data_IF_206822365231
#
_entry.id   IF_206822365231
#
_cell.length_a   1.000
_cell.length_b   1.000
_cell.length_c   1.000
_cell.angle_alpha   90.00
_cell.angle_beta   90.00
_cell.angle_gamma   90.00
#
_symmetry.space_group_name_H-M   'P 1'
#
loop_
_entity.id
_entity.type
_entity.pdbx_description
1 polymer ?
#
# COMPACT_ATOMS: atom_id res chain seq x y z
N UNK A 1 -15.37 -0.66 12.84
CA UNK A 1 -16.70 -0.86 12.03
C UNK A 1 -18.48 -1.18 12.71
N UNK A 2 -18.87 -0.65 13.66
CA UNK A 2 -20.09 -1.26 14.37
C UNK A 2 -21.09 0.24 14.36
N UNK A 3 -20.61 1.04 13.75
CA UNK A 3 -21.49 2.38 14.05
C UNK A 3 -23.02 2.09 12.95
N UNK A 4 -22.82 1.03 11.99
CA UNK A 4 -23.50 1.10 11.31
C UNK A 4 -25.40 0.89 11.42
N UNK A 5 -25.50 0.29 12.87
CA UNK A 5 -26.69 -0.49 12.95
C UNK A 5 -27.76 1.23 13.30
N UNK A 6 -27.40 1.81 14.30
CA UNK A 6 -28.09 2.86 14.95
C UNK A 6 -28.47 3.63 13.27
N UNK A 7 -27.66 4.21 12.78
CA UNK A 7 -27.52 4.91 11.74
C UNK A 7 -28.26 4.75 10.42
N UNK A 8 -27.88 3.37 10.35
CA UNK A 8 -28.91 2.58 9.21
C UNK A 8 -30.48 2.33 9.55
N UNK A 9 -30.59 2.35 10.82
CA UNK A 9 -31.96 2.41 11.73
C UNK A 9 -32.94 3.81 11.70
N UNK A 10 -32.12 4.75 11.93
CA UNK A 10 -32.20 6.39 11.83
C UNK A 10 -32.43 6.20 10.09
N UNK A 11 -31.81 5.74 9.16
CA UNK A 11 -32.07 6.05 7.54
C UNK A 11 -33.21 5.42 7.05
N UNK A 12 -33.51 4.38 7.34
CA UNK A 12 -34.62 3.50 7.31
C UNK A 12 -36.16 4.04 8.02
N UNK A 13 -35.93 4.94 9.25
CA UNK A 13 -37.00 5.41 9.17
C UNK A 13 -37.45 6.49 8.99
N UNK A 14 -36.32 7.23 8.16
CA UNK A 14 -36.44 8.36 7.59
C UNK A 14 -37.04 8.15 5.83
N UNK A 15 -37.35 6.68 5.84
CA UNK A 15 -38.28 6.51 4.17
C UNK A 15 -39.44 7.23 4.00
N UNK A 16 -39.26 7.43 3.20
CA UNK A 16 -41.01 8.08 3.42
C UNK A 16 -41.68 9.13 3.99
N UNK A 17 -40.54 10.19 4.39
CA UNK A 17 -40.82 11.18 5.08
C UNK A 17 -40.53 12.19 4.29
N UNK A 18 -41.40 13.42 4.06
CA UNK A 18 -41.34 14.82 3.41
C UNK A 18 -40.28 15.82 3.47
N UNK A 19 -40.27 16.64 3.05
CA UNK A 19 -38.83 17.62 3.18
C UNK A 19 -39.65 18.77 4.15
N UNK A 20 -39.19 18.76 5.61
CA UNK A 20 -39.55 19.39 6.19
C UNK A 20 -40.45 19.02 7.44
N UNK A 21 -41.08 17.89 7.33
CA UNK A 21 -41.12 17.05 8.44
C UNK A 21 -40.51 16.37 9.23
N UNK A 22 -41.08 16.29 10.51
CA UNK A 22 -40.52 15.95 11.95
C UNK A 22 -40.71 15.30 12.26
N UNK A 23 -40.14 13.88 12.84
CA UNK A 23 -40.38 12.06 13.35
C UNK A 23 -39.62 12.13 14.68
N UNK A 24 -40.38 11.83 15.50
CA UNK A 24 -39.57 10.76 16.53
C UNK A 24 -39.79 9.66 16.83
N UNK A 25 -38.39 8.75 16.89
CA UNK A 25 -38.45 7.34 17.09
C UNK A 25 -37.55 6.93 18.56
N UNK A 26 -37.56 6.01 18.67
CA UNK A 26 -37.06 5.49 20.09
C UNK A 26 -36.20 4.28 19.54
N UNK A 27 -34.90 4.06 20.05
CA UNK A 27 -33.86 3.62 19.33
C UNK A 27 -33.12 3.01 20.76
N UNK A 28 -33.09 1.67 20.83
CA UNK A 28 -32.15 0.99 21.99
C UNK A 28 -30.80 0.82 21.37
N UNK A 29 -30.24 1.40 21.99
CA UNK A 29 -28.08 1.22 21.96
C UNK A 29 -28.11 -0.37 22.16
N UNK A 30 -26.79 -0.69 21.35
CA UNK A 30 -26.15 -2.32 21.69
C UNK A 30 -25.65 -2.34 22.97
N UNK A 31 -25.86 -3.69 24.00
CA UNK A 31 -25.06 -3.42 25.02
C UNK A 31 -23.42 -2.88 24.58
N UNK A 32 -23.03 -3.64 23.32
CA UNK A 32 -21.58 -3.31 23.51
C UNK A 32 -21.67 -1.76 22.90
N UNK A 33 -21.89 -0.93 22.64
CA UNK A 33 -21.76 0.09 22.30
C UNK A 33 -20.64 1.14 22.58
N UNK A 34 -19.85 1.76 21.56
CA UNK A 34 -18.48 2.47 22.16
C UNK A 34 -18.65 3.64 23.33
N UNK A 35 -19.56 3.89 23.35
CA UNK A 35 -20.02 5.02 24.46
C UNK A 35 -20.80 3.96 25.79
N UNK A 36 -19.77 3.87 26.63
CA UNK A 36 -20.74 3.04 28.05
C UNK A 36 -21.40 3.57 28.43
N UNK A 37 -21.86 4.88 28.45
CA UNK A 37 -22.69 5.85 29.10
C UNK A 37 -24.56 6.03 28.47
N UNK A 38 -23.75 5.08 27.09
CA UNK A 38 -25.03 5.01 26.25
C UNK A 38 -25.60 3.60 25.82
N UNK A 39 -24.57 2.53 26.18
CA UNK A 39 -24.90 1.39 26.16
C UNK A 39 -25.88 0.83 26.92
N UNK A 40 -27.32 0.07 26.13
CA UNK A 40 -27.71 -0.79 26.65
C UNK A 40 -29.39 0.68 26.88
N UNK A 41 -29.19 1.67 26.60
CA UNK A 41 -30.23 2.80 27.16
C UNK A 41 -31.10 2.66 25.82
N UNK A 42 -32.03 3.30 26.49
CA UNK A 42 -33.03 3.70 25.00
C UNK A 42 -33.00 5.38 25.21
N UNK A 43 -32.96 5.74 24.01
CA UNK A 43 -32.69 7.09 23.59
C UNK A 43 -33.75 7.26 22.35
N UNK A 44 -34.50 8.63 22.51
CA UNK A 44 -35.62 9.46 21.34
C UNK A 44 -34.66 10.36 20.48
N UNK A 45 -34.75 10.39 19.19
CA UNK A 45 -34.05 10.69 17.87
C UNK A 45 -35.27 11.99 17.59
N UNK A 46 -34.89 12.82 17.34
CA UNK A 46 -36.16 14.23 16.98
C UNK A 46 -35.13 13.81 15.73
N UNK A 47 -35.79 13.36 14.34
CA UNK A 47 -35.82 13.69 12.95
C UNK A 47 -36.55 14.82 12.20
N UNK A 48 -35.91 15.75 11.79
CA UNK A 48 -36.22 16.75 10.73
C UNK A 48 -35.67 16.22 9.45
N UNK A 49 -36.22 16.52 8.42
CA UNK A 49 -35.69 15.84 7.31
C UNK A 49 -36.02 16.94 6.58
N UNK A 50 -34.58 17.88 6.04
CA UNK A 50 -34.77 19.19 5.74
C UNK A 50 -34.30 19.54 4.05
N UNK A 51 -34.05 18.21 3.85
CA UNK A 51 -33.47 18.23 2.17
C UNK A 51 -33.49 16.86 1.54
N UNK A 52 -34.18 16.10 0.55
CA UNK A 52 -33.75 15.36 -0.12
C UNK A 52 -32.69 15.48 -1.10
N UNK A 53 -31.39 14.95 -1.18
CA UNK A 53 -30.64 15.28 -2.58
C UNK A 53 -30.86 14.08 -3.44
N UNK A 54 -30.99 13.87 -4.69
CA UNK A 54 -30.78 12.53 -5.63
C UNK A 54 -29.80 12.64 -6.14
N UNK A 55 -28.78 11.92 -6.20
CA UNK A 55 -27.56 11.83 -6.41
C UNK A 55 -27.79 11.19 -8.52
N UNK A 56 -27.62 12.07 -8.97
CA UNK A 56 -27.73 12.01 -10.35
C UNK A 56 -25.94 12.11 -11.21
N UNK A 57 -25.98 11.25 -11.82
CA UNK A 57 -24.57 10.94 -12.49
C UNK A 57 -24.67 11.33 -13.73
N UNK A 58 -23.61 12.62 -13.62
CA UNK A 58 -23.66 12.98 -15.33
C UNK A 58 -23.48 12.42 -16.48
N UNK A 59 -23.88 12.68 -17.79
CA UNK A 59 -24.10 11.65 -18.66
C UNK A 59 -22.80 12.10 -19.07
N UNK A 60 -21.68 10.75 -19.76
CA UNK A 60 -20.46 11.18 -20.51
C UNK A 60 -20.82 11.60 -21.67
N UNK A 61 -20.46 12.78 -21.90
CA UNK A 61 -19.95 14.05 -23.23
C UNK A 61 -19.11 14.49 -23.52
N UNK A 62 -18.49 14.74 -24.53
CA UNK A 62 -17.61 15.52 -24.90
C UNK A 62 -17.11 17.00 -23.73
N UNK A 63 -18.13 17.56 -23.61
CA UNK A 63 -18.39 18.66 -23.33
C UNK A 63 -17.83 18.46 -21.51
N UNK A 64 -18.75 17.23 -21.13
CA UNK A 64 -18.18 16.80 -19.70
C UNK A 64 -16.62 15.98 -19.60
N UNK A 65 -16.53 15.64 -20.22
CA UNK A 65 -14.78 15.18 -20.62
C UNK A 65 -13.54 16.24 -20.44
N UNK A 66 -14.37 16.87 -21.75
CA UNK A 66 -13.12 18.36 -21.52
C UNK A 66 -13.30 19.49 -20.75
N UNK A 67 -14.71 19.52 -19.48
CA UNK A 67 -14.52 20.49 -19.09
C UNK A 67 -14.39 20.04 -17.76
N UNK A 68 -14.72 19.19 -16.84
CA UNK A 68 -14.75 18.35 -15.72
C UNK A 68 -13.76 17.67 -15.49
N UNK A 69 -12.94 16.61 -16.58
CA UNK A 69 -12.08 15.74 -16.32
C UNK A 69 -10.86 16.48 -15.96
N UNK A 70 -10.26 17.43 -16.29
CA UNK A 70 -9.09 18.33 -16.32
C UNK A 70 -8.08 16.74 -16.84
N UNK A 71 -7.96 16.04 -17.71
CA UNK A 71 -7.06 15.44 -18.03
C UNK A 71 -6.88 15.62 -19.50
N UNK A 72 -5.23 16.27 -19.27
CA UNK A 72 -4.49 16.42 -20.24
C UNK A 72 -4.92 15.65 -21.62
N UNK A 73 -4.48 16.85 -22.77
CA UNK A 73 -5.07 15.94 -23.96
C UNK A 73 -6.20 15.35 -24.01
N UNK A 74 -7.13 15.35 -23.19
CA UNK A 74 -8.25 14.22 -23.43
C UNK A 74 -9.23 14.95 -23.26
N UNK A 75 -10.19 15.36 -24.57
CA UNK A 75 -11.55 16.09 -25.08
C UNK A 75 -12.68 15.43 -25.41
N UNK A 76 -12.38 14.22 -26.05
CA UNK A 76 -13.80 13.59 -26.14
C UNK A 76 -13.86 12.19 -25.17
N UNK A 77 -15.28 11.41 -25.38
CA UNK A 77 -15.39 10.52 -24.98
C UNK A 77 -15.09 9.15 -25.30
N UNK A 78 -14.27 9.49 -26.98
CA UNK A 78 -13.35 8.39 -27.45
C UNK A 78 -12.10 8.48 -26.79
N UNK A 79 -11.45 9.79 -27.01
CA UNK A 79 -9.91 9.66 -26.13
C UNK A 79 -9.99 9.19 -24.79
N UNK A 80 -10.78 9.73 -24.02
CA UNK A 80 -11.39 9.29 -22.34
C UNK A 80 -11.26 7.94 -22.22
N UNK A 81 -12.10 6.66 -23.01
CA UNK A 81 -12.50 5.38 -23.15
C UNK A 81 -10.69 4.96 -23.74
N UNK A 82 -10.01 6.03 -24.52
CA UNK A 82 -8.48 5.10 -24.92
C UNK A 82 -7.81 5.46 -23.74
N UNK A 83 -7.92 6.19 -23.03
CA UNK A 83 -6.99 6.52 -22.02
C UNK A 83 -6.92 6.18 -20.81
N UNK A 84 -8.34 5.42 -20.42
CA UNK A 84 -8.63 4.71 -19.28
C UNK A 84 -8.02 3.07 -19.99
N UNK A 85 -8.63 2.74 -20.64
CA UNK A 85 -7.99 1.50 -21.40
C UNK A 85 -6.77 1.40 -21.07
N UNK A 86 -5.80 2.50 -21.88
CA UNK A 86 -3.87 2.71 -21.43
C UNK A 86 -3.79 2.37 -20.25
N UNK A 87 -4.55 3.19 -19.67
CA UNK A 87 -4.25 3.37 -17.55
C UNK A 87 -4.84 1.70 -17.49
N UNK A 88 -5.90 1.43 -17.45
CA UNK A 88 -6.30 -0.36 -17.18
C UNK A 88 -4.76 -1.61 -17.39
N UNK A 89 -5.03 -1.65 -18.99
CA UNK A 89 -3.72 -2.53 -19.47
C UNK A 89 -2.31 -2.03 -19.00
N UNK A 90 -2.27 -0.56 -18.69
CA UNK A 90 -0.63 -0.64 -18.22
C UNK A 90 -0.93 -1.32 -16.85
N UNK A 91 -1.68 -0.94 -15.68
CA UNK A 91 -1.69 -1.53 -14.42
C UNK A 91 -2.21 -2.84 -14.46
N UNK A 92 -2.70 -3.16 -15.17
CA UNK A 92 -2.46 -4.58 -15.22
C UNK A 92 -0.85 -5.62 -15.70
N UNK A 93 -0.66 -4.99 -16.95
CA UNK A 93 0.44 -5.49 -17.27
C UNK A 93 1.58 -5.30 -16.21
N UNK A 94 1.52 -4.11 -14.97
CA UNK A 94 2.38 -4.29 -14.38
C UNK A 94 2.55 -5.12 -12.80
N UNK A 95 1.03 -5.44 -12.72
CA UNK A 95 0.46 -6.27 -11.79
C UNK A 95 0.78 -7.81 -11.97
N UNK A 96 1.14 -8.19 -13.49
CA UNK A 96 1.23 -9.27 -14.19
C UNK A 96 2.49 -9.55 -13.91
N UNK A 97 3.26 -8.53 -13.97
CA UNK A 97 4.47 -9.08 -14.48
C UNK A 97 5.26 -8.38 -12.39
N UNK A 98 4.72 -8.21 -12.07
CA UNK A 98 5.05 -7.94 -10.53
C UNK A 98 4.76 -9.53 -10.08
N UNK A 99 3.27 -9.91 -9.75
CA UNK A 99 2.96 -11.56 -9.76
C UNK A 99 4.24 -12.28 -10.46
N UNK A 100 4.36 -12.66 -11.36
CA UNK A 100 5.26 -13.67 -12.22
C UNK A 100 6.82 -13.46 -11.49
N UNK A 101 7.27 -11.59 -11.81
CA UNK A 101 9.00 -12.17 -10.75
C UNK A 101 8.55 -12.87 -8.98
N UNK A 102 7.72 -12.42 -8.03
CA UNK A 102 7.53 -13.11 -7.08
C UNK A 102 7.18 -14.27 -7.00
N UNK A 103 6.30 -14.82 -8.02
CA UNK A 103 6.15 -16.18 -8.64
C UNK A 103 7.77 -16.82 -8.37
N UNK A 104 8.51 -16.39 -9.12
CA UNK A 104 10.23 -16.64 -9.57
C UNK A 104 10.56 -16.89 -8.43
N UNK A 105 10.86 -15.22 -7.97
CA UNK A 105 11.85 -15.09 -6.55
C UNK A 105 10.93 -16.24 -5.66
N UNK A 106 9.69 -16.87 -4.79
CA UNK A 106 9.47 -17.67 -4.37
C UNK A 106 9.61 -19.26 -4.36
N UNK A 107 9.56 -19.47 -5.83
CA UNK A 107 10.29 -21.05 -6.67
C UNK A 107 11.61 -20.85 -6.16
N UNK A 108 12.75 -19.57 -5.90
CA UNK A 108 13.99 -20.24 -5.95
C UNK A 108 14.29 -20.36 -5.17
N UNK A 109 13.57 -19.12 -3.47
CA UNK A 109 13.45 -19.52 -2.53
C UNK A 109 13.04 -20.63 -1.96
N UNK A 110 12.12 -21.23 -2.46
CA UNK A 110 11.64 -22.72 -2.20
C UNK A 110 12.45 -23.83 -2.40
N UNK A 111 13.30 -23.97 -3.34
CA UNK A 111 14.55 -24.67 -3.67
C UNK A 111 15.57 -24.09 -2.97
N UNK A 112 15.92 -23.43 -1.93
CA UNK A 112 16.84 -22.86 -1.14
C UNK A 112 17.06 -23.58 0.13
N UNK A 113 18.49 -24.38 0.04
CA UNK A 113 18.31 -24.81 1.67
C UNK A 113 19.23 -23.47 2.43
N UNK A 114 18.57 -22.98 3.12
CA UNK A 114 19.60 -21.70 3.88
C UNK A 114 19.15 -21.84 5.34
N UNK A 115 20.23 -21.82 6.31
CA UNK A 115 19.82 -21.39 7.82
C UNK A 115 20.57 -19.94 8.31
N UNK A 116 19.47 -19.51 8.48
CA UNK A 116 19.39 -18.06 9.11
C UNK A 116 19.72 -18.28 10.50
N UNK A 117 20.52 -17.40 10.63
CA UNK A 117 21.18 -17.09 12.62
C UNK A 117 19.56 -16.07 13.35
N UNK A 118 18.85 -16.70 14.26
CA UNK A 118 18.34 -15.98 15.06
C UNK A 118 18.55 -13.94 15.22
N UNK A 119 19.44 -14.05 15.63
CA UNK A 119 20.42 -12.90 15.55
C UNK A 119 20.62 -11.87 14.65
N UNK A 120 20.21 -12.49 13.05
CA UNK A 120 20.04 -11.85 12.02
C UNK A 120 18.79 -11.65 11.89
N UNK A 121 18.06 -12.19 12.12
CA UNK A 121 16.13 -11.84 12.11
C UNK A 121 16.04 -11.31 13.34
N UNK A 122 16.65 -10.96 14.43
CA UNK A 122 16.32 -10.35 15.45
C UNK A 122 16.87 -8.76 14.92
N UNK A 123 17.92 -8.41 14.34
CA UNK A 123 18.85 -7.07 14.22
C UNK A 123 17.96 -6.76 12.86
N UNK A 124 17.11 -6.95 11.99
CA UNK A 124 16.70 -6.71 10.81
C UNK A 124 15.45 -6.54 11.67
N UNK A 125 14.41 -6.92 12.34
CA UNK A 125 12.92 -6.82 13.48
C UNK A 125 13.57 -5.28 13.90
N UNK A 126 14.94 -5.28 14.67
CA UNK A 126 14.71 -3.96 15.37
C UNK A 126 15.03 -2.51 14.41
N UNK A 127 15.53 -2.84 13.15
CA UNK A 127 16.01 -2.17 12.03
C UNK A 127 14.63 -1.57 11.51
N UNK A 128 13.36 -2.40 11.29
CA UNK A 128 12.22 -1.99 11.06
C UNK A 128 11.42 -1.01 11.70
N UNK A 129 11.46 -1.39 13.36
CA UNK A 129 11.12 -0.57 14.31
C UNK A 129 11.44 0.98 14.32
N UNK A 130 13.03 0.46 14.21
CA UNK A 130 13.18 1.63 13.56
C UNK A 130 13.09 3.27 12.89
N UNK A 131 12.88 2.08 11.83
CA UNK A 131 12.22 2.63 10.82
C UNK A 131 10.42 3.47 10.97
N UNK A 132 10.14 2.43 11.67
CA UNK A 132 8.39 2.59 11.92
C UNK A 132 8.34 3.53 13.63
N UNK A 133 9.48 3.83 14.01
CA UNK A 133 9.80 5.15 15.11
C UNK A 133 10.23 6.47 14.35
N UNK A 134 10.88 6.65 13.35
CA UNK A 134 11.24 7.66 12.49
C UNK A 134 10.46 8.13 11.70
N UNK A 135 9.47 6.98 11.16
CA UNK A 135 8.07 7.48 10.10
C UNK A 135 7.22 7.91 11.46
N UNK A 136 6.56 7.91 12.59
CA UNK A 136 5.78 8.19 13.49
C UNK A 136 6.49 9.37 14.29
N UNK A 137 7.40 9.82 14.31
CA UNK A 137 8.20 11.13 14.45
C UNK A 137 7.73 12.27 13.35
N UNK A 138 7.98 11.85 12.27
CA UNK A 138 7.74 12.68 11.23
C UNK A 138 6.74 13.09 10.82
N UNK A 139 5.39 12.09 11.22
CA UNK A 139 4.10 12.71 11.35
C UNK A 139 3.58 13.76 12.78
N UNK A 140 4.53 13.71 13.71
CA UNK A 140 4.60 13.67 14.95
C UNK A 140 3.68 12.81 15.95
N UNK A 141 3.83 12.06 15.67
CA UNK A 141 2.53 10.54 16.54
C UNK A 141 4.15 10.41 17.31
N UNK A 142 3.32 9.36 18.23
CA UNK A 142 4.29 8.28 19.24
C UNK A 142 3.88 6.86 18.32
N UNK A 143 4.33 6.09 18.54
CA UNK A 143 5.00 4.57 17.96
C UNK A 143 3.74 4.06 18.23
N UNK A 144 3.29 4.33 19.36
CA UNK A 144 2.17 3.08 19.76
C UNK A 144 0.80 3.43 18.75
N UNK A 145 0.61 4.67 18.98
CA UNK A 145 -0.25 5.66 17.96
C UNK A 145 -0.40 5.22 16.41
N UNK A 146 1.17 5.26 15.73
CA UNK A 146 0.55 4.68 14.75
C UNK A 146 0.48 3.46 14.74
N UNK A 147 1.12 2.56 14.83
CA UNK A 147 0.84 0.72 15.35
C UNK A 147 -0.10 1.09 15.44
N UNK A 148 -1.49 1.48 16.03
CA UNK A 148 -2.55 1.50 16.19
C UNK A 148 -3.70 1.83 15.34
N UNK A 149 -2.90 3.06 14.21
CA UNK A 149 -3.90 3.12 12.95
C UNK A 149 -3.55 2.18 12.05
N UNK A 150 -2.16 1.66 12.48
CA UNK A 150 -2.18 -0.07 11.33
C UNK A 150 -2.93 -1.29 11.28
N UNK A 151 -3.19 -1.36 13.22
CA UNK A 151 -4.11 -2.34 13.18
C UNK A 151 -3.07 -3.43 13.88
N UNK A 152 -2.00 -3.23 14.43
CA UNK A 152 -0.88 -3.73 14.78
C UNK A 152 -0.92 -4.03 16.19
N UNK A 153 -1.23 -3.36 17.03
CA UNK A 153 -1.42 -3.81 18.36
C UNK A 153 -1.05 -2.64 19.15
N UNK A 154 0.46 -3.97 19.75
CA UNK A 154 1.21 -3.43 20.27
C UNK A 154 2.63 -3.29 19.66
N UNK A 155 4.11 -2.77 20.41
CA UNK A 155 5.37 -2.97 19.48
C UNK A 155 5.57 -4.45 19.66
N UNK A 156 5.16 -4.85 20.72
CA UNK A 156 5.99 -6.30 20.85
C UNK A 156 4.76 -7.20 19.56
N UNK A 157 3.37 -7.29 19.40
CA UNK A 157 2.53 -7.62 17.83
C UNK A 157 3.28 -7.48 17.19
N UNK A 158 3.46 -6.49 17.04
CA UNK A 158 4.22 -5.96 15.34
C UNK A 158 5.84 -6.98 15.23
N UNK A 159 6.19 -6.78 16.19
CA UNK A 159 7.85 -7.88 15.75
C UNK A 159 7.29 -8.79 15.91
N UNK A 160 6.61 -9.40 16.20
CA UNK A 160 6.33 -10.73 16.38
C UNK A 160 5.41 -10.95 14.99
N UNK A 161 4.79 -10.13 14.49
CA UNK A 161 3.92 -10.22 13.19
C UNK A 161 5.38 -9.85 11.92
N UNK A 162 6.03 -9.32 11.73
CA UNK A 162 7.36 -9.02 11.12
C UNK A 162 8.24 -9.72 11.11
N UNK A 163 8.60 -10.67 11.72
CA UNK A 163 9.46 -11.80 12.22
C UNK A 163 9.72 -12.89 10.82
N UNK A 164 8.31 -13.49 10.46
CA UNK A 164 8.46 -14.31 9.39
C UNK A 164 9.26 -13.51 7.84
N UNK A 165 8.48 -12.28 7.82
CA UNK A 165 9.05 -11.22 6.77
C UNK A 165 10.19 -11.02 6.99
N UNK A 166 10.83 -10.76 8.02
CA UNK A 166 12.36 -10.02 7.84
C UNK A 166 13.21 -11.21 7.48
N UNK A 167 12.75 -12.74 8.15
CA UNK A 167 13.23 -13.97 7.48
C UNK A 167 13.34 -14.31 6.24
N UNK A 168 12.20 -14.03 5.54
CA UNK A 168 11.98 -14.34 4.08
C UNK A 168 12.93 -13.16 3.16
N UNK A 169 12.62 -12.04 3.27
CA UNK A 169 14.07 -10.64 3.18
C UNK A 169 15.42 -11.01 3.40
N UNK A 170 16.20 -11.55 4.60
CA UNK A 170 17.64 -12.21 4.96
C UNK A 170 17.13 -13.47 3.49
N UNK A 171 16.61 -14.51 3.45
CA UNK A 171 16.98 -15.28 3.14
C UNK A 171 17.22 -15.15 1.22
N UNK A 172 15.92 -14.25 0.83
CA UNK A 172 16.18 -13.69 -0.48
C UNK A 172 17.29 -12.89 -0.68
N UNK A 173 17.85 -12.05 -0.04
CA UNK A 173 19.18 -11.51 -0.07
C UNK A 173 20.41 -12.56 -0.18
N UNK A 174 20.23 -13.56 0.85
CA UNK A 174 21.36 -14.10 0.66
C UNK A 174 21.44 -15.01 -0.20
N UNK A 175 20.53 -15.78 -0.53
CA UNK A 175 20.43 -16.53 -2.24
C UNK A 175 20.69 -15.98 -3.16
N UNK A 176 20.41 -14.79 -3.36
CA UNK A 176 20.44 -14.34 -4.58
C UNK A 176 22.16 -13.96 -4.67
N UNK A 177 23.15 -13.17 -3.77
CA UNK A 177 23.87 -12.90 -3.42
C UNK A 177 24.69 -13.90 -3.41
N UNK A 178 24.77 -15.03 -3.28
CA UNK A 178 25.05 -16.20 -3.45
C UNK A 178 25.23 -17.39 -5.09
N UNK A 179 23.64 -17.04 -5.48
CA UNK A 179 23.25 -16.93 -6.74
C UNK A 179 24.33 -15.97 -7.56
N UNK A 180 24.67 -14.49 -7.52
CA UNK A 180 25.41 -13.66 -8.11
C UNK A 180 26.91 -13.93 -8.18
N UNK A 181 27.17 -14.60 -7.07
CA UNK A 181 28.61 -14.80 -6.70
C UNK A 181 29.03 -16.44 -7.70
N UNK A 182 28.35 -17.24 -7.71
CA UNK A 182 28.03 -18.34 -8.24
C UNK A 182 28.29 -18.10 -9.72
N UNK A 183 27.33 -17.45 -10.38
CA UNK A 183 27.07 -16.84 -11.86
C UNK A 183 28.16 -15.14 -11.97
N UNK A 184 28.94 -15.22 -11.14
CA UNK A 184 29.88 -14.23 -11.49
C UNK A 184 29.39 -13.29 -11.76
N UNK A 185 28.46 -12.40 -11.52
CA UNK A 185 27.56 -11.33 -12.01
C UNK A 185 28.49 -9.95 -10.93
N UNK A 186 28.83 -9.13 -11.89
CA UNK A 186 29.56 -7.89 -11.40
C UNK A 186 28.70 -6.80 -12.12
N UNK A 187 29.23 -5.67 -10.77
CA UNK A 187 28.31 -4.45 -11.54
C UNK A 187 29.24 -3.66 -12.02
N UNK A 188 28.83 -3.09 -12.98
CA UNK A 188 29.57 -2.13 -13.86
C UNK A 188 29.98 -0.99 -13.32
N UNK A 189 30.58 0.31 -14.18
CA UNK A 189 30.29 1.51 -13.15
C UNK A 189 29.22 2.27 -14.35
N UNK A 190 28.59 1.94 -15.07
CA UNK A 190 27.62 1.95 -15.98
C UNK A 190 26.24 1.57 -15.25
N UNK A 191 26.37 0.19 -14.65
CA UNK A 191 25.09 -0.23 -13.75
C UNK A 191 24.75 1.12 -12.40
N UNK A 192 25.98 1.05 -11.91
CA UNK A 192 25.70 2.34 -10.53
C UNK A 192 25.08 3.67 -11.33
N UNK A 193 26.05 3.99 -12.47
CA UNK A 193 25.76 5.47 -13.15
C UNK A 193 24.23 5.24 -13.28
N UNK A 194 23.95 4.42 -13.94
CA UNK A 194 22.22 4.47 -14.47
C UNK A 194 21.35 4.04 -13.01
N UNK A 195 21.45 3.30 -11.72
CA UNK A 195 20.77 3.39 -10.62
C UNK A 195 21.04 4.79 -10.09
N UNK A 196 21.93 5.40 -10.09
CA UNK A 196 21.81 6.34 -9.71
C UNK A 196 20.77 7.63 -10.47
N UNK A 197 20.52 7.57 -11.78
CA UNK A 197 19.63 8.17 -12.07
C UNK A 197 18.00 8.30 -11.87
N UNK A 198 17.79 6.46 -11.32
CA UNK A 198 16.58 6.24 -10.78
C UNK A 198 16.55 7.26 -10.13
N UNK A 199 17.27 6.56 -8.86
CA UNK A 199 17.60 7.06 -7.13
C UNK A 199 17.18 8.76 -7.59
N UNK A 200 17.63 9.43 -8.23
CA UNK A 200 17.65 10.97 -8.46
C UNK A 200 16.10 11.59 -9.00
N UNK A 201 15.37 11.06 -9.40
CA UNK A 201 14.37 11.17 -9.83
C UNK A 201 13.48 10.21 -8.88
N UNK A 202 13.22 9.70 -8.12
CA UNK A 202 12.67 9.02 -6.86
C UNK A 202 13.15 10.33 -5.69
N UNK A 203 14.27 10.69 -5.29
CA UNK A 203 14.10 11.71 -4.76
C UNK A 203 13.92 12.81 -5.13
N UNK A 204 13.39 13.42 -6.18
CA UNK A 204 13.52 14.41 -7.38
C UNK A 204 14.51 15.42 -6.58
N UNK A 205 15.84 15.13 -6.71
CA UNK A 205 16.98 15.63 -6.86
C UNK A 205 17.68 15.26 -7.77
N UNK A 206 19.39 15.22 -7.48
CA UNK A 206 20.19 15.25 -8.61
C UNK A 206 21.13 14.22 -8.51
N UNK A 207 21.84 13.31 -9.89
CA UNK A 207 22.33 12.44 -9.44
C UNK A 207 23.88 12.40 -8.65
N UNK A 208 24.02 13.76 -8.41
CA UNK A 208 25.22 14.30 -7.56
C UNK A 208 24.71 14.05 -6.23
N UNK A 209 24.14 14.53 -5.98
CA UNK A 209 22.79 14.01 -4.51
C UNK A 209 22.93 12.58 -4.19
N UNK A 210 22.83 12.07 -4.81
CA UNK A 210 21.90 10.60 -4.80
C UNK A 210 23.27 9.85 -4.69
N UNK A 211 24.33 10.31 -5.18
CA UNK A 211 26.07 9.37 -5.31
C UNK A 211 26.73 9.90 -3.84
N UNK A 212 26.26 11.08 -3.45
CA UNK A 212 26.41 11.64 -2.12
C UNK A 212 26.29 11.09 -0.80
N UNK A 213 25.03 10.16 -1.48
CA UNK A 213 23.95 9.44 0.18
C UNK A 213 24.47 7.98 -0.61
N UNK A 214 24.52 7.58 -1.86
CA UNK A 214 24.84 6.23 -1.96
C UNK A 214 26.17 5.89 -2.63
N UNK A 215 27.36 5.12 -1.93
CA UNK A 215 28.39 4.46 -2.22
C UNK A 215 28.02 3.27 -3.85
N UNK A 216 29.26 3.68 -4.32
CA UNK A 216 29.44 2.45 -5.16
C UNK A 216 28.88 0.93 -4.40
N UNK A 217 29.74 1.09 -3.47
CA UNK A 217 30.07 -0.32 -2.29
C UNK A 217 28.40 -0.93 -1.63
N UNK A 218 28.22 0.71 -1.37
CA UNK A 218 26.70 0.21 -0.55
C UNK A 218 25.50 -0.38 -1.50
N UNK A 219 25.57 0.07 -2.92
CA UNK A 219 24.81 -0.51 -4.24
C UNK A 219 25.10 -1.32 -4.59
N UNK A 220 26.66 -1.90 -4.80
CA UNK A 220 26.72 -3.51 -5.45
C UNK A 220 26.00 -4.42 -5.26
N UNK A 221 25.54 -4.75 -3.37
CA UNK A 221 24.92 -5.65 -3.41
C UNK A 221 23.44 -5.71 -3.74
N UNK A 222 22.74 -4.54 -3.62
CA UNK A 222 21.43 -4.34 -4.14
C UNK A 222 21.21 -4.60 -5.94
N UNK A 223 22.56 -3.65 -6.41
CA UNK A 223 22.23 -3.84 -8.19
C UNK A 223 22.70 -5.95 -8.46
N UNK A 224 23.41 -6.23 -7.31
CA UNK A 224 23.83 -7.34 -8.05
C UNK A 224 22.28 -8.64 -7.83
N UNK A 225 21.65 -8.19 -6.67
CA UNK A 225 20.27 -8.92 -6.48
C UNK A 225 19.49 -8.69 -8.01
N UNK A 226 18.94 -7.13 -8.02
CA UNK A 226 18.24 -6.85 -9.37
C UNK A 226 19.19 -7.36 -11.18
N UNK A 227 20.41 -7.57 -10.46
CA UNK A 227 20.70 -8.08 -12.10
C UNK A 227 20.53 -10.15 -12.05
N UNK A 228 20.45 -10.59 -11.09
CA UNK A 228 19.97 -11.84 -10.55
C UNK A 228 18.44 -12.03 -11.14
N UNK A 229 17.51 -10.98 -10.37
CA UNK A 229 16.10 -10.95 -10.68
C UNK A 229 16.23 -11.08 -11.86
N UNK A 230 17.05 -10.36 -13.04
CA UNK A 230 16.62 -10.22 -14.15
C UNK A 230 17.21 -11.82 -15.38
N UNK A 231 17.99 -12.26 -14.81
CA UNK A 231 19.06 -13.46 -14.53
C UNK A 231 17.83 -14.79 -14.56
N UNK A 232 17.16 -14.56 -13.97
CA UNK A 232 15.90 -15.84 -13.31
C UNK A 232 15.22 -15.20 -14.33
N UNK A 233 14.34 -14.19 -13.91
CA UNK A 233 13.20 -13.82 -15.47
C UNK A 233 13.12 -14.51 -16.54
N UNK A 234 14.67 -13.92 -16.93
CA UNK A 234 14.69 -14.22 -18.26
C UNK A 234 15.29 -15.78 -18.75
N UNK A 235 15.54 -16.95 -17.78
CA UNK A 235 15.73 -18.01 -17.79
C UNK A 235 14.74 -19.07 -17.15
N UNK A 236 13.08 -18.34 -17.13
CA UNK A 236 12.41 -18.88 -16.83
C UNK A 236 11.83 -19.60 -17.72
N UNK A 237 11.28 -20.93 -17.76
CA UNK A 237 10.20 -21.72 -18.38
C UNK A 237 8.79 -21.41 -18.03
N UNK A 238 8.22 -21.00 -18.46
CA UNK A 238 6.79 -20.92 -18.18
C UNK A 238 5.84 -21.83 -19.10
N UNK A 239 5.17 -23.01 -18.38
CA UNK A 239 4.59 -24.04 -18.88
C UNK A 239 2.79 -23.65 -18.69
#
# INVERSE_FOLDING_TARGET
MQNNGIMKFVGDEMVGMNVGEEKTISVKFPEEYHASDLAGKDADFKLNLHEIKKRVQPQLTDEFVAEELEIENVKTVEEYKNFVKEVIEKERTEASENKFVDDLTNKVLENAKVEIPQGLINDEVERQVKQVEAQAKAYGLTTELLLQYTGAGSLEDYKEAIKPGCEMQIKHRVVYLAIAKAEKIKVTAKDYKDELKVIANEIKGTVEEAAAKYSKEALTPYLQIKKVSDLVKSTAIVK
#
